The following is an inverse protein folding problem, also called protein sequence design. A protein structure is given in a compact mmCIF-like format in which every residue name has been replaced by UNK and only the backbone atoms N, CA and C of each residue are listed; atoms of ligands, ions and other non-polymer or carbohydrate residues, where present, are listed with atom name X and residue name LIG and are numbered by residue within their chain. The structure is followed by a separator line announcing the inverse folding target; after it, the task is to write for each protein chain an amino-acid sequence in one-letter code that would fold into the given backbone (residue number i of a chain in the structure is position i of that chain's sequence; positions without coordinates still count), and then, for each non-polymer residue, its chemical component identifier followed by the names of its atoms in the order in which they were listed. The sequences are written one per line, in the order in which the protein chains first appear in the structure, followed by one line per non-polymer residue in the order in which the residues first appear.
data_IF_489156171155
#
_entry.id   IF_489156171155
#
_cell.length_a   1.000
_cell.length_b   1.000
_cell.length_c   1.000
_cell.angle_alpha   90.00
_cell.angle_beta   90.00
_cell.angle_gamma   90.00
#
_symmetry.space_group_name_H-M   'P 1'
#
loop_
_entity.id
_entity.type
_entity.pdbx_description
1 polymer ?
#
# COMPACT_ATOMS: atom_id res chain seq x y z
N UNK A 1 7.08 -15.91 -34.14
CA UNK A 1 6.91 -16.91 -33.17
C UNK A 1 7.46 -16.17 -31.81
N UNK A 2 6.36 -15.94 -30.35
CA UNK A 2 6.50 -15.43 -29.39
C UNK A 2 8.03 -16.15 -28.87
N UNK A 3 8.71 -15.21 -28.42
CA UNK A 3 9.64 -15.72 -27.66
C UNK A 3 8.98 -16.15 -26.24
N UNK A 4 8.74 -17.24 -25.42
CA UNK A 4 8.14 -17.53 -24.66
C UNK A 4 9.42 -17.62 -23.97
N UNK A 5 8.93 -18.30 -22.73
CA UNK A 5 10.55 -18.57 -21.53
C UNK A 5 11.35 -19.76 -22.09
N UNK A 6 12.59 -19.16 -22.12
CA UNK A 6 13.55 -19.97 -22.71
C UNK A 6 14.75 -20.31 -21.47
N UNK A 7 15.79 -21.05 -21.39
CA UNK A 7 17.07 -21.21 -20.56
C UNK A 7 17.57 -19.76 -20.14
N UNK A 8 17.16 -18.55 -20.40
CA UNK A 8 17.73 -17.09 -20.18
C UNK A 8 16.71 -16.73 -19.05
N UNK A 9 15.60 -17.18 -19.44
CA UNK A 9 14.14 -16.39 -18.76
C UNK A 9 14.86 -16.03 -17.22
N UNK A 10 14.65 -14.73 -17.09
CA UNK A 10 14.36 -14.34 -15.48
C UNK A 10 13.27 -14.73 -14.76
N UNK A 11 13.40 -15.14 -13.29
CA UNK A 11 12.40 -15.87 -12.86
C UNK A 11 12.33 -14.79 -11.24
N UNK A 12 10.86 -13.66 -11.39
CA UNK A 12 10.29 -13.41 -10.28
C UNK A 12 9.28 -13.97 -9.88
N UNK A 13 8.94 -13.54 -8.41
CA UNK A 13 6.74 -14.21 -7.98
C UNK A 13 6.95 -13.69 -6.71
N UNK A 14 5.87 -14.22 -6.39
CA UNK A 14 4.81 -13.60 -4.94
C UNK A 14 5.25 -15.22 -4.44
N UNK A 15 4.94 -14.55 -2.98
CA UNK A 15 5.02 -15.39 -1.83
C UNK A 15 4.51 -15.21 -0.88
N UNK A 16 3.14 -16.07 -0.30
CA UNK A 16 2.26 -16.38 0.01
C UNK A 16 1.24 -17.14 0.29
N UNK A 17 0.04 -17.30 1.15
CA UNK A 17 -1.06 -18.38 1.59
C UNK A 17 -2.45 -17.82 1.86
N UNK A 18 -3.25 -17.85 0.98
CA UNK A 18 -3.71 -18.43 -0.38
C UNK A 18 -2.83 -17.36 -1.01
N UNK A 19 -2.22 -17.74 -2.57
CA UNK A 19 -1.86 -16.62 -3.50
C UNK A 19 -3.05 -16.89 -4.63
N UNK A 20 -3.43 -17.78 -5.10
CA UNK A 20 -4.20 -18.52 -6.20
C UNK A 20 -4.97 -17.21 -7.07
N UNK A 21 -5.44 -16.40 -6.11
CA UNK A 21 -6.25 -15.68 -6.36
C UNK A 21 -5.69 -14.07 -6.98
N UNK A 22 -3.94 -13.88 -6.84
CA UNK A 22 -3.64 -12.54 -7.09
C UNK A 22 -3.71 -12.51 -8.89
N UNK A 23 -3.36 -10.92 -8.54
CA UNK A 23 -3.51 -10.14 -9.86
C UNK A 23 -2.11 -9.80 -10.59
N UNK A 24 -1.00 -10.31 -9.39
CA UNK A 24 0.27 -9.79 -9.77
C UNK A 24 1.10 -10.29 -10.72
N UNK A 25 0.78 -12.15 -10.82
CA UNK A 25 1.09 -12.10 -12.58
C UNK A 25 1.00 -12.15 -13.50
N UNK A 26 -0.29 -11.48 -14.06
CA UNK A 26 -1.23 -10.77 -15.13
C UNK A 26 -0.54 -9.84 -15.20
N UNK A 27 -0.36 -9.12 -14.06
CA UNK A 27 -0.01 -7.47 -14.39
C UNK A 27 1.77 -7.34 -14.73
N UNK A 28 2.63 -8.47 -14.13
CA UNK A 28 4.13 -8.15 -14.18
C UNK A 28 3.79 -8.93 -15.65
N UNK A 29 3.76 -9.92 -16.10
CA UNK A 29 3.88 -10.57 -16.65
C UNK A 29 3.51 -10.26 -18.18
N UNK A 30 2.31 -9.14 -17.76
CA UNK A 30 2.30 -8.03 -19.14
C UNK A 30 2.81 -7.37 -19.97
N UNK A 31 3.54 -6.72 -18.38
CA UNK A 31 4.63 -5.44 -18.29
C UNK A 31 5.68 -5.83 -18.87
N UNK A 32 5.99 -7.20 -18.80
CA UNK A 32 7.52 -7.41 -19.04
C UNK A 32 7.51 -7.98 -20.55
N UNK A 33 6.32 -8.73 -20.86
CA UNK A 33 6.25 -8.94 -22.21
C UNK A 33 6.29 -6.97 -23.19
N UNK A 34 5.26 -6.10 -22.89
CA UNK A 34 5.42 -5.02 -23.33
C UNK A 34 6.44 -4.04 -23.58
N UNK A 35 7.45 -4.73 -22.65
CA UNK A 35 8.61 -3.70 -22.55
C UNK A 35 9.50 -4.38 -23.03
N UNK A 36 9.40 -5.83 -23.38
CA UNK A 36 10.49 -6.68 -24.20
C UNK A 36 11.29 -6.85 -23.06
N UNK A 37 10.79 -7.54 -21.84
CA UNK A 37 11.79 -7.55 -20.80
C UNK A 37 11.97 -9.56 -20.57
N UNK A 38 13.12 -10.13 -20.69
CA UNK A 38 13.01 -11.68 -20.44
C UNK A 38 13.03 -11.85 -19.12
N UNK A 39 11.77 -11.93 -18.16
CA UNK A 39 11.20 -12.28 -17.26
C UNK A 39 9.81 -13.19 -17.22
N UNK A 40 9.27 -13.93 -15.97
CA UNK A 40 8.23 -14.43 -15.84
C UNK A 40 8.08 -14.50 -14.57
N UNK A 41 7.03 -14.05 -13.97
CA UNK A 41 6.03 -13.87 -13.13
C UNK A 41 5.43 -15.14 -12.59
N UNK A 42 5.70 -15.21 -11.30
CA UNK A 42 4.55 -16.74 -11.13
C UNK A 42 4.23 -16.07 -8.93
N UNK A 43 3.02 -16.96 -9.19
CA UNK A 43 2.79 -17.18 -7.51
C UNK A 43 2.91 -18.59 -6.61
N UNK A 44 3.91 -18.24 -5.83
CA UNK A 44 4.20 -19.46 -4.76
C UNK A 44 3.24 -19.64 -3.81
N UNK A 45 2.66 -20.76 -3.60
CA UNK A 45 1.96 -20.76 -1.77
C UNK A 45 2.81 -21.40 -1.27
N UNK A 46 2.99 -20.05 -0.21
CA UNK A 46 4.34 -20.54 1.02
C UNK A 46 3.68 -20.30 2.45
N UNK A 47 3.93 -20.85 2.77
CA UNK A 47 3.02 -20.59 4.65
C UNK A 47 4.43 -20.21 5.63
N UNK A 48 4.29 -19.21 6.71
CA UNK A 48 4.97 -18.44 7.45
C UNK A 48 6.04 -19.33 7.68
N UNK A 49 5.86 -20.52 8.32
CA UNK A 49 6.56 -21.56 8.40
C UNK A 49 7.99 -22.28 7.42
N UNK A 50 7.36 -22.24 5.99
CA UNK A 50 8.41 -22.46 5.03
C UNK A 50 9.06 -21.22 4.40
N UNK A 51 8.85 -20.48 4.81
CA UNK A 51 9.44 -18.45 4.34
C UNK A 51 11.04 -18.91 4.41
N UNK A 52 11.68 -19.31 4.90
CA UNK A 52 13.09 -19.68 5.41
C UNK A 52 13.54 -20.46 4.11
N UNK A 53 12.92 -21.69 3.85
CA UNK A 53 13.33 -22.98 2.55
C UNK A 53 12.78 -21.46 1.47
N UNK A 54 11.76 -21.02 1.30
CA UNK A 54 11.51 -19.80 -0.01
C UNK A 54 12.64 -18.89 -0.19
N UNK A 55 13.05 -18.32 0.93
CA UNK A 55 14.49 -17.44 1.03
C UNK A 55 16.08 -18.46 0.12
N UNK A 56 16.30 -19.43 0.50
CA UNK A 56 17.01 -20.28 0.07
C UNK A 56 17.07 -20.95 -1.46
N UNK A 57 15.79 -20.44 -1.48
CA UNK A 57 15.14 -21.06 -2.90
C UNK A 57 15.20 -19.36 -4.07
N UNK A 58 14.82 -18.17 -3.32
CA UNK A 58 15.35 -16.98 -4.13
C UNK A 58 16.36 -17.01 -4.42
N UNK A 59 17.53 -17.11 -3.32
CA UNK A 59 18.91 -16.72 -3.48
C UNK A 59 19.38 -18.15 -4.46
N UNK A 60 19.11 -19.25 -4.34
CA UNK A 60 19.49 -20.61 -5.22
C UNK A 60 19.38 -20.05 -6.70
N UNK A 61 18.08 -19.91 -7.14
CA UNK A 61 17.87 -19.54 -8.39
C UNK A 61 17.99 -17.95 -8.58
N UNK A 62 19.11 -17.37 -8.04
CA UNK A 62 19.08 -16.07 -8.58
C UNK A 62 17.96 -15.22 -8.87
N UNK A 63 16.75 -15.25 -8.27
CA UNK A 63 15.47 -14.57 -8.36
C UNK A 63 15.66 -13.00 -8.36
N UNK A 64 15.38 -12.04 -9.29
CA UNK A 64 15.92 -10.92 -9.67
C UNK A 64 15.44 -9.78 -8.00
N UNK A 65 13.63 -10.46 -8.50
CA UNK A 65 12.77 -9.53 -7.24
C UNK A 65 11.69 -10.45 -7.55
N UNK A 66 10.57 -9.93 -6.25
CA UNK A 66 9.35 -10.49 -6.22
C UNK A 66 8.47 -9.61 -4.92
N UNK A 67 7.28 -10.28 -4.81
CA UNK A 67 6.85 -9.93 -3.61
C UNK A 67 6.12 -10.78 -2.67
N UNK A 68 5.72 -10.30 -1.16
CA UNK A 68 5.31 -11.01 -0.59
C UNK A 68 4.04 -10.69 -0.12
N UNK A 69 3.22 -11.62 -0.09
CA UNK A 69 1.76 -11.00 0.63
C UNK A 69 1.87 -12.17 1.97
N UNK A 70 0.42 -11.80 2.51
CA UNK A 70 0.09 -12.62 3.91
C UNK A 70 0.20 -13.63 3.45
N UNK A 71 0.58 -14.79 4.94
CA UNK A 71 1.01 -14.34 5.99
C UNK A 71 2.40 -13.70 5.96
N UNK A 72 3.13 -13.87 5.33
CA UNK A 72 4.82 -13.57 5.01
C UNK A 72 5.10 -12.40 5.43
N UNK A 73 4.25 -11.14 5.60
CA UNK A 73 5.06 -9.86 5.32
C UNK A 73 6.42 -9.42 6.45
N UNK A 74 5.84 -10.04 7.42
CA UNK A 74 6.37 -9.97 8.39
C UNK A 74 8.25 -10.70 9.12
N UNK A 75 7.48 -12.05 8.37
CA UNK A 75 8.78 -12.92 8.52
C UNK A 75 9.83 -12.53 7.46
N UNK A 76 9.71 -12.14 6.20
CA UNK A 76 10.11 -11.73 5.59
C UNK A 76 10.93 -10.72 5.67
N UNK A 77 10.46 -9.80 6.71
CA UNK A 77 11.36 -8.26 6.72
C UNK A 77 12.75 -9.53 7.84
N UNK A 78 12.58 -10.06 8.51
CA UNK A 78 13.39 -10.67 9.09
C UNK A 78 14.85 -11.65 8.79
N UNK A 79 14.71 -11.92 7.49
CA UNK A 79 14.95 -12.65 6.70
C UNK A 79 15.90 -11.98 5.54
N UNK A 80 15.14 -10.96 4.91
CA UNK A 80 16.06 -10.05 3.92
C UNK A 80 17.70 -9.45 4.82
N UNK A 81 18.92 -9.25 3.67
CA UNK A 81 19.93 -8.52 3.91
C UNK A 81 19.68 -7.05 4.28
N UNK A 82 18.71 -6.32 4.05
CA UNK A 82 18.75 -4.70 4.33
C UNK A 82 16.81 -4.53 4.35
N UNK A 83 16.67 -3.84 5.13
CA UNK A 83 15.22 -2.98 4.91
C UNK A 83 15.11 -1.47 4.34
N UNK A 84 14.59 -1.16 3.56
CA UNK A 84 13.87 0.24 3.25
C UNK A 84 13.28 0.95 4.77
N UNK A 85 13.69 2.39 4.57
CA UNK A 85 13.48 3.09 5.68
C UNK A 85 12.07 2.89 6.17
N UNK A 86 10.96 2.89 5.37
CA UNK A 86 9.87 2.33 5.82
C UNK A 86 9.76 1.40 6.24
N UNK A 87 10.05 -0.10 5.87
CA UNK A 87 10.28 -1.04 5.89
C UNK A 87 11.10 -1.37 7.10
N UNK A 88 12.06 -1.12 7.94
CA UNK A 88 12.53 -1.25 8.91
C UNK A 88 11.11 -0.21 10.29
N UNK A 89 11.18 0.68 9.72
CA UNK A 89 9.90 1.23 11.16
C UNK A 89 9.13 0.36 10.94
N UNK A 90 8.53 -0.09 10.33
CA UNK A 90 7.03 -0.91 10.23
C UNK A 90 7.44 -2.23 10.97
N UNK A 91 8.56 -3.14 10.58
CA UNK A 91 9.15 -4.28 11.13
C UNK A 91 8.66 -5.51 9.42
N UNK A 92 7.80 -5.21 8.71
CA UNK A 92 7.50 -5.73 7.29
C UNK A 92 7.95 -5.32 6.33
N UNK A 93 7.68 -6.39 4.86
CA UNK A 93 8.02 -5.52 3.73
C UNK A 93 6.89 -6.59 2.67
N UNK A 94 6.80 -6.32 1.79
CA UNK A 94 5.86 -6.80 0.62
C UNK A 94 6.49 -7.02 -0.62
N UNK A 95 7.87 -6.19 -1.03
CA UNK A 95 8.36 -6.58 -1.88
C UNK A 95 9.64 -6.81 -1.44
N UNK A 96 10.69 -7.06 -2.37
CA UNK A 96 12.25 -7.59 -2.18
C UNK A 96 12.21 -7.48 -3.46
N UNK A 97 13.83 -6.74 -3.65
CA UNK A 97 15.20 -6.75 -4.69
C UNK A 97 16.57 -7.42 -4.51
N UNK A 98 16.91 -8.12 -4.94
CA UNK A 98 18.08 -9.02 -5.36
C UNK A 98 19.17 -8.60 -6.36
N UNK A 99 20.03 -7.67 -5.10
CA UNK A 99 20.86 -7.06 -6.39
C UNK A 99 22.49 -8.27 -6.04
N UNK A 100 23.23 -9.12 -7.06
CA UNK A 100 23.60 -10.17 -6.71
C UNK A 100 23.65 -9.98 -5.53
N UNK A 101 22.88 -10.94 -4.70
CA UNK A 101 22.68 -11.95 -3.74
C UNK A 101 22.49 -11.21 -2.41
N UNK A 102 22.69 -9.60 -2.51
CA UNK A 102 21.99 -8.72 -1.53
C UNK A 102 20.84 -8.80 -1.47
N UNK A 103 19.49 -8.86 -0.87
CA UNK A 103 18.06 -9.25 -0.72
C UNK A 103 17.74 -7.82 0.07
N UNK A 104 17.23 -7.20 -0.14
CA UNK A 104 16.88 -5.50 0.09
C UNK A 104 15.45 -6.08 0.07
N UNK A 105 14.65 -5.74 1.40
CA UNK A 105 12.70 -5.76 1.61
C UNK A 105 12.27 -4.48 2.29
N UNK A 106 11.46 -4.00 0.90
CA UNK A 106 10.42 -2.47 0.53
C UNK A 106 9.34 -2.61 1.09
N UNK A 107 8.51 -2.03 1.58
CA UNK A 107 6.94 -2.14 2.03
C UNK A 107 6.25 -0.87 0.79
N UNK A 108 5.66 -1.19 0.18
CA UNK A 108 5.14 -0.39 -0.73
C UNK A 108 3.95 -0.14 -1.05
N UNK A 109 3.11 -0.42 0.03
CA UNK A 109 1.61 -0.09 0.45
C UNK A 109 1.36 1.33 0.18
N UNK A 110 2.28 1.82 1.46
CA UNK A 110 2.03 3.46 1.55
C UNK A 110 2.21 4.09 0.61
N UNK A 111 3.53 3.93 -0.59
CA UNK A 111 3.99 4.67 -1.21
C UNK A 111 2.77 4.47 -2.43
N UNK A 112 2.46 3.03 -3.12
CA UNK A 112 1.24 3.13 -3.75
C UNK A 112 0.23 3.90 -3.57
N UNK A 113 -0.38 4.43 -2.55
CA UNK A 113 -1.67 5.21 -1.56
C UNK A 113 -1.00 6.27 -2.06
N UNK A 114 0.16 7.03 -1.75
CA UNK A 114 0.81 8.67 -2.17
C UNK A 114 0.76 8.53 -3.41
N UNK A 115 1.51 8.10 -3.99
CA UNK A 115 1.16 7.96 -5.72
C UNK A 115 0.13 7.93 -5.99
N UNK A 116 -0.88 7.20 -5.32
CA UNK A 116 -2.27 7.65 -5.58
C UNK A 116 -2.65 8.73 -5.68
N UNK A 117 -2.70 9.44 -4.41
CA UNK A 117 -3.27 10.62 -4.66
C UNK A 117 -2.12 11.71 -5.04
N UNK A 118 -0.82 11.57 -5.63
CA UNK A 118 -0.19 12.55 -6.52
C UNK A 118 -0.42 12.32 -8.20
N UNK A 119 -0.96 10.97 -8.33
CA UNK A 119 -1.48 11.31 -9.36
C UNK A 119 -2.90 12.29 -10.03
N UNK A 120 -3.83 11.70 -9.05
CA UNK A 120 -4.67 12.84 -8.94
C UNK A 120 -4.37 14.14 -8.15
N UNK A 121 -3.12 14.97 -8.33
CA UNK A 121 -3.17 15.92 -8.07
C UNK A 121 -3.08 16.70 -6.67
N UNK A 122 -2.77 15.94 -5.39
CA UNK A 122 -2.67 15.76 -4.21
C UNK A 122 -1.28 15.85 -3.79
N UNK A 123 -0.60 16.56 -3.11
CA UNK A 123 0.48 16.12 -2.39
C UNK A 123 -0.13 16.07 -1.03
N UNK A 124 1.10 15.23 -0.47
CA UNK A 124 0.87 15.19 1.20
C UNK A 124 2.14 16.10 1.98
N UNK A 125 2.95 16.26 1.37
CA UNK A 125 3.68 17.69 1.51
C UNK A 125 3.05 18.83 2.77
N UNK A 126 4.01 19.10 3.82
CA UNK A 126 3.59 20.51 4.44
C UNK A 126 2.24 19.98 4.91
N UNK A 127 1.20 19.09 4.67
CA UNK A 127 -0.89 18.78 5.10
C UNK A 127 -0.46 18.51 6.40
N UNK A 128 -1.52 19.02 6.99
CA UNK A 128 -2.33 17.75 8.05
C UNK A 128 -3.05 17.00 7.91
N UNK A 129 -3.18 15.67 8.26
CA UNK A 129 -3.68 14.74 7.61
C UNK A 129 -4.49 14.07 8.58
N UNK A 130 -5.63 13.57 8.54
CA UNK A 130 -6.33 12.63 9.72
C UNK A 130 -6.68 11.49 9.13
N UNK A 131 -6.21 10.51 10.10
CA UNK A 131 -6.03 9.22 9.05
C UNK A 131 -7.11 8.21 10.28
N UNK A 132 -7.67 7.29 9.40
CA UNK A 132 -9.00 6.96 10.31
C UNK A 132 -8.19 5.13 10.65
N UNK A 133 -8.23 4.45 11.18
CA UNK A 133 -7.58 2.86 11.52
C UNK A 133 -5.92 3.11 11.67
N UNK A 134 -5.59 1.80 12.19
CA UNK A 134 -4.44 1.62 12.78
C UNK A 134 -3.81 -0.17 12.35
N UNK A 135 -4.91 -0.37 10.95
CA UNK A 135 -4.36 -2.22 10.75
C UNK A 135 -3.07 -1.74 10.04
N UNK A 136 -2.50 -3.15 9.08
CA UNK A 136 -0.97 -3.13 8.41
C UNK A 136 -1.39 -2.25 7.71
N UNK A 137 -2.49 -1.91 6.64
CA UNK A 137 -2.37 -0.92 5.31
C UNK A 137 -2.07 0.36 6.02
N UNK A 138 -3.26 0.59 7.05
CA UNK A 138 -2.97 1.96 7.58
C UNK A 138 -1.55 2.28 8.40
N UNK A 139 -0.81 0.97 9.13
CA UNK A 139 0.16 1.64 9.30
C UNK A 139 1.45 2.13 8.37
N UNK A 140 1.44 1.30 6.80
CA UNK A 140 1.99 1.63 5.72
C UNK A 140 1.73 3.14 5.38
N UNK A 141 0.53 3.71 5.08
CA UNK A 141 0.21 4.88 4.97
C UNK A 141 0.80 5.79 5.76
N UNK A 142 0.35 5.59 7.15
CA UNK A 142 0.90 6.71 8.28
C UNK A 142 2.17 6.79 8.08
N UNK A 143 3.35 5.84 8.32
CA UNK A 143 4.69 5.83 7.80
C UNK A 143 5.33 6.48 6.82
N UNK A 144 4.37 6.24 5.76
CA UNK A 144 4.66 7.03 4.15
C UNK A 144 4.31 8.31 4.04
N UNK A 145 3.27 8.91 4.70
CA UNK A 145 3.02 9.61 4.88
C UNK A 145 4.39 10.95 5.72
N UNK A 146 4.61 10.35 6.29
CA UNK A 146 5.71 11.34 7.80
C UNK A 146 7.07 11.44 6.79
N UNK A 147 7.10 10.33 6.08
CA UNK A 147 8.21 10.04 5.19
C UNK A 147 8.67 11.16 4.11
N UNK A 148 7.54 11.49 3.56
CA UNK A 148 7.35 12.15 2.20
C UNK A 148 6.65 13.96 3.08
N UNK A 149 7.21 13.95 4.39
CA UNK A 149 6.79 15.43 4.66
C UNK A 149 5.38 15.72 5.21
N UNK A 150 4.68 15.24 5.22
CA UNK A 150 3.70 15.72 6.43
C UNK A 150 3.86 16.30 7.04
N UNK A 151 2.86 17.20 7.88
CA UNK A 151 3.49 18.11 8.57
C UNK A 151 2.60 17.69 9.83
N UNK A 152 1.52 17.26 9.58
CA UNK A 152 0.89 16.66 10.65
C UNK A 152 0.13 15.54 10.61
N UNK A 153 0.24 14.10 11.59
CA UNK A 153 -0.96 12.70 10.80
C UNK A 153 -1.01 12.64 12.26
N UNK A 154 -2.80 13.04 12.36
CA UNK A 154 -3.47 12.75 13.64
C UNK A 154 -4.21 11.24 12.93
N UNK A 155 -3.88 9.98 13.77
CA UNK A 155 -4.20 8.86 13.59
C UNK A 155 -5.74 8.36 14.80
N UNK A 156 -6.59 7.92 13.69
CA UNK A 156 -7.62 7.70 15.07
C UNK A 156 -8.09 5.88 14.71
N UNK A 157 -8.11 5.55 15.85
CA UNK A 157 -8.53 3.75 16.18
C UNK A 157 -8.93 3.96 17.42
N UNK A 158 -10.39 2.68 17.23
CA UNK A 158 -10.56 1.87 18.81
C UNK A 158 -9.68 1.80 19.42
N UNK A 159 -9.89 1.33 20.55
CA UNK A 159 -8.74 1.37 21.64
C UNK A 159 -8.62 -0.42 21.93
N UNK A 160 -7.93 -0.85 20.73
CA UNK A 160 -7.27 -2.31 20.55
C UNK A 160 -5.97 -2.54 20.54
N UNK A 161 -5.65 -3.75 20.12
CA UNK A 161 -4.24 -3.84 19.44
C UNK A 161 -3.83 -3.15 18.72
N UNK A 162 -4.50 -2.80 17.68
CA UNK A 162 -4.11 -1.78 16.90
C UNK A 162 -3.80 -0.27 17.29
N UNK A 163 -4.52 0.10 18.37
CA UNK A 163 -4.34 1.38 18.94
C UNK A 163 -2.81 1.65 19.54
N UNK A 164 -2.42 -0.07 20.37
CA UNK A 164 -1.00 0.19 21.07
C UNK A 164 0.17 -0.10 19.92
N UNK A 165 -0.08 -0.81 18.42
CA UNK A 165 0.56 -0.60 17.35
C UNK A 165 0.76 0.95 16.75
N UNK A 166 -0.38 1.51 16.63
CA UNK A 166 -0.20 3.07 16.16
C UNK A 166 0.59 4.32 17.27
N UNK A 167 0.42 3.61 18.68
CA UNK A 167 1.07 4.16 20.06
C UNK A 167 3.23 4.22 19.40
N UNK A 168 3.07 2.85 18.76
CA UNK A 168 4.77 2.08 18.86
C UNK A 168 5.10 2.81 17.24
N UNK A 169 4.12 3.08 16.57
CA UNK A 169 4.44 3.98 15.32
C UNK A 169 4.59 5.21 15.39
N UNK A 170 4.02 5.88 16.16
CA UNK A 170 4.20 7.07 16.47
C UNK A 170 5.49 7.62 17.12
N UNK A 171 5.81 6.28 18.29
CA UNK A 171 7.29 6.82 19.33
C UNK A 171 8.30 6.57 17.56
N UNK A 172 8.19 5.46 16.96
CA UNK A 172 9.44 5.54 15.79
C UNK A 172 9.31 6.75 15.48
N UNK A 173 8.17 7.19 14.83
CA UNK A 173 8.20 8.28 13.96
C UNK A 173 8.56 9.32 14.38
N UNK A 174 8.42 9.71 15.42
CA UNK A 174 9.19 11.10 16.56
C UNK A 174 10.40 10.93 16.67
N UNK A 175 11.51 9.46 16.55
CA UNK A 175 12.96 9.46 16.50
C UNK A 175 13.11 9.58 14.59
N UNK A 176 12.40 9.06 13.67
CA UNK A 176 12.97 8.85 12.36
C UNK A 176 12.41 10.00 11.58
N UNK A 177 11.37 10.52 11.72
CA UNK A 177 10.34 12.13 10.78
C UNK A 177 10.00 12.81 11.99
N UNK A 178 10.77 13.49 13.00
CA UNK A 178 11.06 14.59 14.34
C UNK A 178 10.27 15.96 13.26
N UNK A 179 10.48 16.15 11.95
CA UNK A 179 9.50 17.43 11.62
C UNK A 179 7.91 17.15 11.19
N UNK A 180 7.68 15.73 11.45
CA UNK A 180 6.00 15.60 11.18
C UNK A 180 5.34 15.19 12.43
N UNK A 181 4.54 16.06 12.64
CA UNK A 181 3.76 16.04 14.65
C UNK A 181 2.95 14.25 14.02
N UNK A 182 2.86 13.69 15.03
CA UNK A 182 2.22 12.39 14.72
C UNK A 182 1.66 12.05 16.32
N UNK A 183 0.44 11.98 16.65
CA UNK A 183 -1.09 11.78 17.11
C UNK A 183 -1.56 10.51 17.17
N UNK A 184 -1.77 10.12 18.64
CA UNK A 184 -2.66 9.02 18.32
C UNK A 184 -3.78 9.05 19.41
N UNK A 185 -5.53 8.93 18.49
CA UNK A 185 -6.54 9.39 19.51
C UNK A 185 -7.40 7.96 19.10
N UNK A 186 -8.69 8.36 20.43
CA UNK A 186 -9.56 7.47 20.38
C UNK A 186 -10.49 7.72 19.57
N UNK A 187 -10.62 6.79 18.68
CA UNK A 187 -11.80 7.03 17.65
C UNK A 187 -13.45 7.08 18.32
N UNK A 188 -13.42 6.82 19.35
CA UNK A 188 -14.74 6.97 19.95
C UNK A 188 -14.36 8.19 20.44
N UNK A 189 -13.65 9.14 20.98
CA UNK A 189 -13.85 10.72 21.08
C UNK A 189 -14.58 11.31 19.82
N UNK A 190 -15.74 11.64 19.49
CA UNK A 190 -16.36 12.32 18.46
C UNK A 190 -15.81 13.51 18.52
N UNK A 191 -15.73 14.32 19.91
CA UNK A 191 -15.50 15.76 19.84
C UNK A 191 -14.10 16.06 19.00
N UNK A 192 -12.76 15.39 19.64
CA UNK A 192 -11.77 15.49 18.90
C UNK A 192 -11.99 15.03 17.36
N UNK A 193 -11.92 13.75 16.89
CA UNK A 193 -12.08 13.87 15.87
C UNK A 193 -13.03 14.83 14.87
N UNK A 194 -14.11 15.25 15.09
CA UNK A 194 -14.76 16.47 14.61
C UNK A 194 -13.61 17.58 14.52
N UNK A 195 -13.09 18.24 15.28
CA UNK A 195 -12.33 19.28 15.66
C UNK A 195 -10.81 19.20 14.33
N UNK A 196 -10.55 17.62 14.72
CA UNK A 196 -8.90 17.69 13.62
C UNK A 196 -9.71 17.33 12.53
N UNK A 197 -10.97 16.64 11.80
CA UNK A 197 -11.37 17.11 10.79
C UNK A 197 -11.72 18.38 9.46
N UNK A 198 -11.76 19.40 11.06
CA UNK A 198 -12.65 20.67 10.29
C UNK A 198 -11.45 21.45 10.12
N UNK A 199 -10.14 21.09 10.19
CA UNK A 199 -9.06 22.03 10.28
C UNK A 199 -8.01 21.27 9.51
N UNK A 200 -8.50 19.36 8.63
CA UNK A 200 -7.32 19.02 8.11
C UNK A 200 -7.32 18.99 6.43
N UNK A 201 -6.08 18.98 6.20
CA UNK A 201 -6.08 19.01 4.44
C UNK A 201 -6.47 17.90 3.55
N UNK A 202 -6.22 16.53 4.37
CA UNK A 202 -6.86 15.45 3.69
C UNK A 202 -7.30 14.40 4.50
N UNK A 203 -8.26 13.71 4.76
CA UNK A 203 -9.51 12.76 5.63
C UNK A 203 -8.64 11.61 4.87
N UNK A 204 -8.23 10.25 5.32
CA UNK A 204 -7.93 9.16 5.20
C UNK A 204 -8.86 8.00 5.49
N UNK A 205 -9.67 7.20 5.16
CA UNK A 205 -10.23 6.11 6.21
C UNK A 205 -8.97 4.84 5.11
N UNK A 206 -8.58 3.85 6.58
CA UNK A 206 -7.89 2.59 5.82
C UNK A 206 -8.79 1.78 7.05
N UNK A 207 -9.64 2.09 7.62
CA UNK A 207 -10.61 0.78 8.07
C UNK A 207 -11.34 -0.04 7.18
N UNK A 208 -11.62 -1.20 7.65
CA UNK A 208 -12.57 -1.78 6.81
C UNK A 208 -14.74 -1.42 6.44
N UNK A 209 -14.53 0.17 7.26
CA UNK A 209 -15.74 0.62 7.15
C UNK A 209 -15.69 0.94 5.57
N UNK A 210 -17.39 0.65 5.13
CA UNK A 210 -16.89 0.66 3.60
C UNK A 210 -17.29 -0.26 2.70
N UNK A 211 -16.46 -1.24 3.13
CA UNK A 211 -16.45 -2.81 2.09
C UNK A 211 -17.47 -3.95 3.00
N UNK A 212 -17.91 -4.53 2.33
CA UNK A 212 -18.83 -6.01 2.82
C UNK A 212 -18.46 -6.49 3.75
N UNK A 213 -19.15 -6.63 4.98
CA UNK A 213 -20.59 -6.47 4.88
C UNK A 213 -20.88 -5.21 5.45
N UNK A 214 -20.17 -3.97 5.27
CA UNK A 214 -20.51 -2.84 6.15
C UNK A 214 -20.26 -1.27 5.08
N UNK A 215 -21.01 -2.02 4.13
CA UNK A 215 -21.03 -1.04 2.74
C UNK A 215 -21.60 0.49 3.33
N UNK A 216 -22.84 0.02 4.07
CA UNK A 216 -24.04 1.26 4.56
C UNK A 216 -23.28 2.09 5.72
N UNK A 217 -21.83 1.83 5.89
CA UNK A 217 -21.20 2.47 7.39
C UNK A 217 -20.33 3.58 7.21
N UNK A 218 -20.10 4.85 7.39
CA UNK A 218 -19.12 5.80 7.51
C UNK A 218 -18.79 5.97 9.05
N UNK A 219 -17.82 6.58 9.33
CA UNK A 219 -16.97 6.64 10.05
C UNK A 219 -17.31 8.36 11.04
N UNK A 220 -17.39 8.89 9.41
CA UNK A 220 -17.60 10.62 9.93
C UNK A 220 -18.57 11.06 8.92
N UNK A 221 -19.43 12.07 9.68
CA UNK A 221 -20.73 12.95 9.34
C UNK A 221 -20.39 13.69 8.51
N UNK A 222 -20.99 13.44 7.54
CA UNK A 222 -21.41 14.41 6.37
C UNK A 222 -21.23 16.06 6.33
N UNK A 223 -21.47 16.15 7.40
CA UNK A 223 -21.36 18.20 7.67
C UNK A 223 -20.02 18.41 8.13
N UNK A 224 -19.54 17.48 8.19
CA UNK A 224 -17.72 17.25 8.45
C UNK A 224 -17.28 17.95 6.53
N UNK A 225 -17.64 17.27 6.08
CA UNK A 225 -17.11 17.51 4.63
C UNK A 225 -17.60 18.65 4.28
N UNK A 226 -16.07 19.44 3.29
CA UNK A 226 -16.04 21.01 3.06
C UNK A 226 -15.33 20.77 1.72
N UNK A 227 -15.66 21.64 0.71
CA UNK A 227 -15.00 21.50 -0.54
C UNK A 227 -13.60 21.63 -0.71
N UNK A 228 -13.16 22.23 -0.12
CA UNK A 228 -11.34 22.22 0.39
C UNK A 228 -10.61 20.92 1.04
N UNK A 229 -11.86 20.09 1.32
CA UNK A 229 -11.37 18.87 2.16
C UNK A 229 -10.79 17.64 0.88
N UNK A 230 -9.86 17.06 0.65
CA UNK A 230 -9.26 15.71 0.36
C UNK A 230 -10.22 14.75 0.70
N UNK A 231 -10.57 13.75 0.58
CA UNK A 231 -10.98 12.51 0.92
C UNK A 231 -10.69 11.30 0.13
N UNK A 232 -10.09 10.99 1.03
CA UNK A 232 -9.22 9.27 0.32
C UNK A 232 -9.95 7.84 1.45
N UNK A 233 -9.87 6.82 0.55
CA UNK A 233 -9.96 6.02 0.82
C UNK A 233 -9.27 4.59 0.32
N UNK A 234 -9.14 3.50 1.38
CA UNK A 234 -8.72 2.07 1.13
C UNK A 234 -9.12 1.53 0.68
N UNK A 235 -10.25 1.18 0.80
CA UNK A 235 -11.74 0.58 0.40
C UNK A 235 -11.37 0.57 -1.20
N UNK A 236 -11.72 -0.82 -2.06
CA UNK A 236 -11.55 -0.75 -3.41
C UNK A 236 -12.56 -1.31 -3.83
N UNK A 237 -13.92 -2.53 -3.09
CA UNK A 237 -14.72 -3.00 -3.19
C UNK A 237 -16.07 -2.47 -2.01
N UNK A 238 -16.90 -2.22 -2.61
CA UNK A 238 -17.72 -1.77 -3.46
C UNK A 238 -16.20 -0.38 -4.35
N UNK A 239 -16.31 0.08 -5.42
CA UNK A 239 -15.49 0.85 -5.84
C UNK A 239 -15.48 2.15 -5.48
N UNK A 240 -16.62 2.81 -5.10
CA UNK A 240 -17.41 4.23 -4.39
C UNK A 240 -17.91 3.62 -2.59
N UNK A 241 -17.55 4.30 -2.23
CA UNK A 241 -17.79 3.55 -0.85
C UNK A 241 -18.62 5.28 -0.26
N UNK A 242 -19.85 4.50 0.91
CA UNK A 242 -20.55 5.61 1.18
C UNK A 242 -19.83 7.28 1.45
N UNK A 243 -18.80 6.81 2.53
CA UNK A 243 -17.55 8.29 2.74
C UNK A 243 -17.40 8.88 1.16
N UNK A 244 -17.29 8.07 0.43
CA UNK A 244 -17.02 8.47 -1.13
C UNK A 244 -17.64 9.38 -1.67
N UNK A 245 -18.51 8.72 -1.68
CA UNK A 245 -20.02 9.38 -2.14
C UNK A 245 -20.70 10.24 -1.53
N UNK A 246 -20.57 10.74 -0.48
CA UNK A 246 -21.04 11.71 0.14
C UNK A 246 -19.97 12.97 0.13
N UNK A 247 -18.85 12.48 0.38
CA UNK A 247 -17.72 13.34 0.05
C UNK A 247 -17.76 14.04 -1.46
N UNK A 248 -18.15 13.17 -2.06
CA UNK A 248 -18.38 14.18 -3.79
C UNK A 248 -19.87 14.97 -3.57
N UNK A 249 -21.01 14.11 -3.14
CA UNK A 249 -21.76 15.05 -2.87
C UNK A 249 -21.84 16.82 -2.49
N UNK A 250 -20.67 16.76 -1.49
CA UNK A 250 -20.20 17.51 -0.71
C UNK A 250 -19.19 18.60 -1.62
N UNK A 251 -18.89 18.09 -2.18
CA UNK A 251 -17.93 18.73 -3.61
C UNK A 251 -16.63 18.65 -3.23
N UNK A 252 -16.18 18.03 -2.26
CA UNK A 252 -15.12 17.37 -2.10
C UNK A 252 -14.29 16.39 -3.08
N UNK A 253 -12.50 16.86 -3.05
CA UNK A 253 -12.03 15.67 -4.31
C UNK A 253 -11.81 14.32 -3.43
N UNK A 254 -12.55 13.46 -3.90
CA UNK A 254 -12.84 12.38 -3.82
C UNK A 254 -12.03 11.39 -3.82
N UNK A 255 -11.14 10.43 -3.74
CA UNK A 255 -9.88 9.45 -4.47
C UNK A 255 -10.40 8.17 -3.52
N UNK A 256 -10.78 7.02 -4.51
CA UNK A 256 -10.97 5.60 -3.89
C UNK A 256 -9.77 5.13 -4.10
N UNK A 257 -10.01 3.60 -3.26
CA UNK A 257 -8.95 2.87 -2.90
C UNK A 257 -8.36 1.85 -4.34
N UNK A 258 -8.91 2.13 -5.51
CA UNK A 258 -8.57 0.75 -6.62
C UNK A 258 -7.65 1.30 -7.15
N UNK A 259 -7.32 2.65 -6.93
CA UNK A 259 -5.62 3.30 -7.45
C UNK A 259 -4.35 3.13 -6.82
N UNK A 260 -4.74 2.90 -5.40
CA UNK A 260 -3.46 2.28 -4.78
C UNK A 260 -3.08 1.02 -4.61
N UNK A 261 -4.02 0.06 -5.45
CA UNK A 261 -3.17 -1.12 -5.90
C UNK A 261 -2.34 -1.47 -7.13
N UNK A 262 -3.16 -0.38 -8.19
CA UNK A 262 -2.33 -0.29 -9.39
C UNK A 262 -1.25 0.70 -9.74
N UNK A 263 -1.06 1.54 -8.39
CA UNK A 263 0.01 2.56 -8.29
C UNK A 263 0.98 1.46 -7.52
N UNK A 264 0.59 0.88 -6.18
CA UNK A 264 1.65 -0.08 -5.79
C UNK A 264 1.87 -1.52 -6.58
N UNK A 265 1.58 -1.77 -7.38
CA UNK A 265 1.79 -2.46 -8.47
C UNK A 265 3.18 -1.82 -9.54
N UNK A 266 2.75 -0.43 -9.74
CA UNK A 266 3.46 0.32 -10.86
C UNK A 266 4.97 0.61 -9.86
N UNK A 267 5.06 0.86 -8.83
CA UNK A 267 6.04 1.12 -7.56
C UNK A 267 7.25 -0.20 -7.51
N UNK A 268 6.55 -1.08 -7.30
CA UNK A 268 7.46 -2.15 -7.67
C UNK A 268 7.82 -2.74 -8.72
N UNK A 269 6.86 -2.39 -10.22
CA UNK A 269 7.72 -2.78 -10.96
C UNK A 269 8.91 -1.63 -11.66
N UNK A 270 8.95 -0.85 -10.97
CA UNK A 270 9.98 0.30 -11.00
C UNK A 270 11.19 -0.14 -10.31
N UNK A 271 11.37 -1.11 -9.02
CA UNK A 271 12.03 -1.37 -8.18
C UNK A 271 12.67 -2.64 -8.93
N UNK A 272 11.81 -3.35 -9.72
CA UNK A 272 12.25 -4.50 -9.96
C UNK A 272 13.25 -4.41 -11.20
N UNK A 273 12.89 -3.48 -11.83
CA UNK A 273 13.54 -3.60 -13.60
C UNK A 273 14.22 -1.95 -13.98
N UNK A 274 13.89 -0.94 -12.94
CA UNK A 274 14.25 0.11 -13.05
C UNK A 274 13.32 0.91 -14.37
N UNK A 275 12.03 0.78 -14.65
CA UNK A 275 11.05 1.24 -16.02
C UNK A 275 10.15 1.49 -15.31
N UNK A 276 9.14 2.59 -16.01
CA UNK A 276 8.14 2.99 -15.24
C UNK A 276 6.70 1.98 -16.17
N UNK A 277 6.14 1.78 -15.17
CA UNK A 277 5.15 0.26 -15.34
C UNK A 277 4.19 0.67 -17.33
N UNK A 278 3.95 0.43 -17.91
CA UNK A 278 2.98 0.61 -18.89
C UNK A 278 1.60 0.09 -18.55
N UNK A 279 1.02 1.36 -17.73
CA UNK A 279 0.01 1.33 -17.05
C UNK A 279 -1.48 1.23 -17.89
N UNK A 280 -1.52 2.31 -18.38
CA UNK A 280 -2.53 3.01 -19.44
C UNK A 280 -2.62 1.31 -20.59
N UNK A 281 -1.75 0.59 -21.19
CA UNK A 281 -1.80 -0.22 -21.55
C UNK A 281 -1.97 -1.73 -21.32
N UNK A 282 -1.63 -1.99 -20.02
CA UNK A 282 -2.07 -2.71 -18.86
C UNK A 282 -3.67 -2.15 -18.70
N UNK A 283 -4.09 -1.31 -18.29
CA UNK A 283 -5.58 -1.35 -18.15
C UNK A 283 -6.51 -1.35 -19.15
N UNK A 284 -5.92 -0.84 -20.45
CA UNK A 284 -6.54 -1.30 -21.48
C UNK A 284 -7.12 -2.66 -21.95
N UNK A 285 -5.71 -3.35 -21.66
CA UNK A 285 -5.84 -4.98 -21.75
C UNK A 285 -6.63 -5.18 -20.70
N UNK A 286 -6.61 -5.45 -19.64
CA UNK A 286 -7.72 -5.54 -18.42
C UNK A 286 -8.94 -5.55 -19.34
N UNK A 287 -9.36 -4.33 -19.33
CA UNK A 287 -10.92 -4.15 -20.17
C UNK A 287 -11.26 -4.92 -21.21
N UNK A 288 -9.99 -4.92 -22.44
CA UNK A 288 -10.49 -5.88 -23.58
C UNK A 288 -10.74 -7.52 -23.05
N UNK A 289 -10.48 -8.21 -21.93
CA UNK A 289 -10.36 -9.04 -21.02
C UNK A 289 -12.14 -9.36 -20.08
N UNK A 290 -13.17 -7.60 -19.85
CA UNK A 290 -13.90 -7.85 -19.14
C UNK A 290 -13.85 -7.89 -17.75
N UNK A 291 -12.77 -7.05 -17.52
CA UNK A 291 -12.25 -6.76 -16.23
C UNK A 291 -11.89 -5.75 -15.83
#
# INVERSE_FOLDING_TARGET
MEKRISGHTGLMGLFGSPVGHSGSPAMYNFSFQHDGLDYAYLAFDVTEEEMPKAFEAIRLFNMRAGNFTMPCKNIAAKLVDKLSPAAEIIGACNAFVNDNGVITGYITDGVGFVKNLEVNGVSVKDKKIVVLGAGGAATAIQVQLALDGAKEVNIFNVKDKFYERAEGTKAKLAEKCPDCVVTVEDLADKAKLEEEIKTCDILINTTIMGMKPHEDVTLVDKSLFRKDLVVADTVYNPEKTKMILEAEEAGCKAIGGAGMLLQQGAVNYELFVGKEMPLAEYQEFQKAQGK
#
